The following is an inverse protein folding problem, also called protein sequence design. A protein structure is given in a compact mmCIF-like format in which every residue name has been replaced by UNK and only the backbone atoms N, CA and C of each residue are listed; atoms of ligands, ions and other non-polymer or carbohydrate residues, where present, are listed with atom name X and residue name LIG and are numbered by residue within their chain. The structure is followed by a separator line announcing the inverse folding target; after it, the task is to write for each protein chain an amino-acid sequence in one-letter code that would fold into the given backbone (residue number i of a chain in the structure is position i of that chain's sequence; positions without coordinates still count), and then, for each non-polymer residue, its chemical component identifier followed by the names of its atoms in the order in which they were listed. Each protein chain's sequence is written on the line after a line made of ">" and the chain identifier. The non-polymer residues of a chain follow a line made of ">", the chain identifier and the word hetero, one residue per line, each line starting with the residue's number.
data_IF_134544810931
#
_entry.id   IF_134544810931
#
_cell.length_a   1.000
_cell.length_b   1.000
_cell.length_c   1.000
_cell.angle_alpha   90.00
_cell.angle_beta   90.00
_cell.angle_gamma   90.00
#
_symmetry.space_group_name_H-M   'P 1'
#
loop_
_entity.id
_entity.type
_entity.pdbx_description
1 polymer ?
#
# COMPACT_ATOMS: atom_id res chain seq x y z
N UNK A 1 -5.49 18.04 -1.47
CA UNK A 1 -5.20 19.38 -1.51
C UNK A 1 -3.35 19.28 -2.43
N UNK A 2 -3.71 18.50 -3.31
CA UNK A 2 -2.15 18.78 -4.38
C UNK A 2 -1.75 19.01 -5.20
N UNK A 3 -2.50 20.08 -5.62
CA UNK A 3 -2.81 20.96 -6.45
C UNK A 3 -1.64 22.52 -5.88
N UNK A 4 -1.62 22.95 -4.65
CA UNK A 4 -0.86 23.80 -3.97
C UNK A 4 0.86 23.52 -3.94
N UNK A 5 0.86 22.66 -3.70
CA UNK A 5 2.30 22.04 -3.72
C UNK A 5 3.12 21.81 -5.04
N UNK A 6 2.84 21.85 -5.95
CA UNK A 6 3.75 21.49 -7.33
C UNK A 6 4.34 22.93 -7.85
N UNK A 7 3.70 24.04 -7.36
CA UNK A 7 4.72 25.15 -7.87
C UNK A 7 5.69 26.07 -6.71
N UNK A 8 5.43 25.70 -5.50
CA UNK A 8 6.13 25.97 -4.18
C UNK A 8 7.48 25.54 -3.99
N UNK A 9 8.70 26.26 -3.96
CA UNK A 9 9.67 26.19 -3.82
C UNK A 9 9.85 25.99 -1.66
N UNK A 10 10.19 25.01 -1.09
CA UNK A 10 10.14 25.21 0.27
C UNK A 10 11.38 24.99 0.50
N UNK A 11 12.10 25.30 1.82
CA UNK A 11 13.30 24.93 2.61
C UNK A 11 13.23 24.95 3.95
N UNK A 12 13.40 23.89 4.61
CA UNK A 12 13.87 23.35 5.87
C UNK A 12 15.22 23.68 5.83
N UNK A 13 15.91 24.61 6.84
CA UNK A 13 16.88 25.25 7.62
C UNK A 13 17.60 25.00 8.36
N UNK A 14 18.72 24.64 8.89
CA UNK A 14 19.47 24.46 9.65
C UNK A 14 19.10 22.87 10.75
N UNK A 15 18.17 21.88 10.02
CA UNK A 15 18.20 21.12 11.26
C UNK A 15 19.23 20.01 10.34
N UNK A 16 19.30 19.07 11.92
CA UNK A 16 20.13 17.60 11.73
C UNK A 16 18.84 16.55 10.95
N UNK A 17 19.85 16.64 9.93
CA UNK A 17 18.78 15.89 8.34
C UNK A 17 19.17 14.34 8.80
N UNK A 18 18.28 13.38 8.38
CA UNK A 18 18.86 11.95 8.39
C UNK A 18 18.13 11.55 7.53
N UNK A 19 19.09 11.28 6.03
CA UNK A 19 18.76 10.75 4.87
C UNK A 19 18.36 9.28 4.77
N UNK A 20 18.86 8.64 6.14
CA UNK A 20 18.67 6.89 5.52
C UNK A 20 19.50 6.50 4.75
N UNK A 21 20.16 7.03 3.44
CA UNK A 21 20.79 6.60 2.37
C UNK A 21 21.84 6.38 3.19
N UNK A 22 23.00 7.06 3.92
CA UNK A 22 23.69 7.71 4.54
C UNK A 22 23.49 8.69 6.03
N UNK A 23 25.17 9.00 6.41
CA UNK A 23 25.02 9.77 7.55
C UNK A 23 24.62 10.25 7.64
N UNK A 24 24.51 11.02 8.89
CA UNK A 24 23.49 12.45 9.21
C UNK A 24 24.08 13.65 9.36
N UNK A 25 23.18 14.61 8.87
CA UNK A 25 23.98 16.23 8.22
C UNK A 25 23.47 17.06 9.33
N UNK A 26 24.57 17.60 10.06
CA UNK A 26 24.52 18.13 11.03
C UNK A 26 24.22 19.79 10.32
N UNK A 27 23.47 20.90 10.72
CA UNK A 27 23.15 22.18 10.26
C UNK A 27 22.56 22.39 8.91
N UNK A 28 22.07 21.36 8.75
CA UNK A 28 21.61 21.35 7.04
C UNK A 28 20.18 22.21 6.74
N UNK A 29 20.07 21.80 5.29
CA UNK A 29 19.10 22.53 4.84
C UNK A 29 18.22 21.46 3.88
N UNK A 30 16.73 21.53 3.47
CA UNK A 30 16.65 20.48 2.51
C UNK A 30 15.65 21.34 1.98
N UNK A 31 16.14 21.89 0.32
CA UNK A 31 15.08 22.45 -0.63
C UNK A 31 14.38 21.53 -1.50
N UNK A 32 13.38 21.85 -1.20
CA UNK A 32 11.77 21.39 -1.97
C UNK A 32 11.34 22.05 -2.94
N UNK A 33 11.42 21.75 -4.39
CA UNK A 33 10.84 22.72 -5.14
C UNK A 33 9.38 21.74 -5.99
N UNK A 34 8.13 22.21 -6.18
CA UNK A 34 7.29 21.07 -6.82
C UNK A 34 7.29 20.02 -6.36
N UNK A 35 7.25 19.54 -4.89
CA UNK A 35 6.51 18.01 -3.78
C UNK A 35 7.94 17.57 -4.37
N UNK A 36 9.44 18.07 -5.10
CA UNK A 36 10.52 17.09 -4.67
C UNK A 36 11.56 17.49 -4.21
N UNK A 37 12.42 16.82 -3.66
CA UNK A 37 13.69 17.23 -2.89
C UNK A 37 15.02 17.64 -3.96
N UNK A 38 15.60 18.76 -4.15
CA UNK A 38 16.36 19.18 -5.14
C UNK A 38 18.02 19.42 -4.52
N UNK A 39 17.73 19.07 -3.31
CA UNK A 39 19.20 19.94 -2.78
C UNK A 39 18.50 19.20 -1.15
N UNK A 40 20.27 18.57 -0.55
CA UNK A 40 20.47 18.26 0.80
C UNK A 40 21.59 18.91 1.22
N UNK A 41 22.14 19.51 2.09
CA UNK A 41 22.99 19.77 2.84
C UNK A 41 23.81 21.16 3.44
N UNK A 42 24.90 21.43 4.08
CA UNK A 42 25.21 22.75 4.77
C UNK A 42 25.03 23.99 3.83
N UNK A 43 25.24 23.61 2.56
CA UNK A 43 26.00 25.05 1.69
C UNK A 43 24.63 24.61 0.57
N UNK A 44 23.32 24.58 0.76
CA UNK A 44 22.46 24.75 -0.03
C UNK A 44 22.13 26.04 -0.46
N UNK A 45 22.20 27.04 -1.22
CA UNK A 45 21.55 28.08 -1.60
C UNK A 45 19.80 28.37 -1.25
N UNK A 46 19.45 28.50 -1.18
CA UNK A 46 18.06 28.81 -0.81
C UNK A 46 17.66 30.40 -1.61
N UNK A 47 16.92 30.52 -2.56
CA UNK A 47 16.00 30.89 -3.51
C UNK A 47 15.28 31.92 -1.95
N UNK A 48 15.15 33.29 -2.69
CA UNK A 48 15.10 34.47 -1.59
C UNK A 48 13.31 34.06 -1.74
N UNK A 49 12.64 33.92 -2.64
CA UNK A 49 11.02 33.64 -2.58
C UNK A 49 10.49 32.42 -2.33
N UNK A 50 11.85 30.90 -1.33
CA UNK A 50 11.12 30.33 -0.62
C UNK A 50 10.71 30.08 0.62
N UNK A 51 9.91 29.81 0.73
CA UNK A 51 9.09 29.25 2.24
C UNK A 51 9.86 28.65 2.67
N UNK A 52 10.29 29.42 4.09
CA UNK A 52 11.48 29.23 4.80
C UNK A 52 10.40 28.75 6.04
N UNK A 53 11.47 26.77 6.77
CA UNK A 53 10.74 26.35 7.60
C UNK A 53 12.41 26.37 8.38
N UNK A 54 12.09 26.36 9.71
CA UNK A 54 13.42 26.66 10.48
C UNK A 54 13.41 25.30 11.21
N UNK A 55 14.14 24.70 11.12
CA UNK A 55 14.39 23.65 12.07
C UNK A 55 15.96 23.27 12.69
N UNK A 56 16.27 24.27 13.39
CA UNK A 56 17.04 24.35 14.29
C UNK A 56 17.20 23.73 15.46
N UNK A 57 18.01 22.63 16.00
CA UNK A 57 17.53 21.95 16.72
C UNK A 57 16.93 20.72 16.80
N UNK A 58 16.53 20.89 15.71
CA UNK A 58 15.25 19.51 15.28
C UNK A 58 16.28 18.66 14.61
N UNK A 59 15.09 17.69 14.34
CA UNK A 59 15.57 16.26 13.24
C UNK A 59 14.72 16.50 12.31
N UNK A 60 15.30 16.22 10.89
CA UNK A 60 14.80 16.34 9.90
C UNK A 60 14.45 14.76 8.81
N UNK A 61 13.59 14.43 8.83
CA UNK A 61 13.12 12.80 8.02
C UNK A 61 12.84 12.49 7.17
N UNK A 62 12.84 11.80 6.38
CA UNK A 62 11.90 11.51 5.58
C UNK A 62 10.51 10.89 6.32
N UNK A 63 9.33 10.77 5.78
CA UNK A 63 8.00 10.11 6.24
C UNK A 63 8.07 8.80 5.86
N UNK A 64 7.50 8.28 7.24
CA UNK A 64 7.73 6.85 7.57
C UNK A 64 7.05 6.02 6.26
N UNK A 65 7.41 4.88 6.09
CA UNK A 65 6.32 3.82 5.47
C UNK A 65 5.56 2.90 6.14
N UNK A 66 4.57 3.21 6.41
CA UNK A 66 3.70 1.77 6.43
C UNK A 66 3.55 0.09 5.69
N UNK A 67 4.26 -0.62 5.98
CA UNK A 67 4.56 -1.69 5.34
C UNK A 67 3.80 -2.61 5.12
N UNK A 68 2.83 -2.50 5.99
CA UNK A 68 1.54 -3.74 5.52
C UNK A 68 0.03 -3.16 7.12
N UNK A 69 -0.64 -2.75 6.72
CA UNK A 69 -1.73 -2.33 7.50
C UNK A 69 -2.94 -2.33 6.89
N UNK A 70 -4.07 -1.92 7.07
CA UNK A 70 -5.39 -1.78 7.39
C UNK A 70 -6.17 -0.40 7.65
N UNK A 71 -4.77 0.31 7.60
CA UNK A 71 -5.19 2.05 7.67
C UNK A 71 -6.37 2.56 6.32
N UNK A 72 -7.46 3.21 6.60
CA UNK A 72 -8.48 3.43 5.59
C UNK A 72 -9.14 1.86 5.25
N UNK A 73 -9.27 1.07 5.53
CA UNK A 73 -10.20 -0.19 5.50
C UNK A 73 -10.59 -1.15 6.71
N UNK A 74 -10.48 -0.31 7.63
CA UNK A 74 -10.75 -0.45 9.31
C UNK A 74 -10.79 0.86 9.65
N UNK A 75 -12.44 1.20 10.43
CA UNK A 75 -12.44 1.85 11.19
C UNK A 75 -12.67 2.06 12.51
N UNK A 76 -13.61 0.82 12.94
CA UNK A 76 -13.68 0.21 14.45
C UNK A 76 -13.62 -1.59 14.32
N UNK A 77 -12.75 -1.89 14.46
CA UNK A 77 -12.45 -3.08 14.43
C UNK A 77 -13.55 -4.33 14.88
N UNK A 78 -14.66 -3.56 15.76
CA UNK A 78 -15.82 -4.28 16.29
C UNK A 78 -17.05 -4.28 15.49
N UNK A 79 -16.88 -3.01 14.82
CA UNK A 79 -18.39 -3.08 14.38
C UNK A 79 -17.83 -3.65 12.29
N UNK A 80 -18.48 -4.60 12.54
CA UNK A 80 -18.00 -5.39 10.68
C UNK A 80 -18.34 -4.39 9.85
N UNK A 81 -19.78 -3.54 9.36
CA UNK A 81 -19.71 -2.47 8.64
C UNK A 81 -18.74 -1.79 7.96
N UNK A 82 -17.71 -1.32 9.38
CA UNK A 82 -16.75 -0.69 8.75
C UNK A 82 -15.32 -1.44 8.73
N UNK A 83 -15.34 -2.90 8.19
CA UNK A 83 -14.71 -3.71 7.55
C UNK A 83 -14.59 -4.03 5.97
N UNK A 84 -13.30 -3.52 5.44
CA UNK A 84 -13.77 -3.43 4.13
C UNK A 84 -12.56 -4.06 3.49
N UNK A 85 -11.85 -4.95 4.58
CA UNK A 85 -10.17 -5.58 4.45
C UNK A 85 -10.35 -6.81 3.62
N UNK A 86 -11.78 -7.80 3.93
CA UNK A 86 -11.39 -8.84 3.00
C UNK A 86 -12.87 -9.13 2.53
N UNK A 87 -13.41 -10.45 2.14
CA UNK A 87 -14.25 -11.42 1.10
C UNK A 87 -14.38 -12.38 2.06
N UNK A 88 -15.97 -12.71 2.29
CA UNK A 88 -16.44 -13.64 2.96
C UNK A 88 -17.06 -14.47 1.94
N UNK A 89 -16.62 -16.25 2.57
CA UNK A 89 -16.87 -16.96 1.66
C UNK A 89 -16.01 -17.70 0.53
N UNK A 90 -15.04 -17.05 0.10
CA UNK A 90 -14.02 -17.46 -0.91
C UNK A 90 -12.63 -17.47 -0.31
N UNK A 91 -12.00 -18.31 -0.24
CA UNK A 91 -10.71 -18.44 0.27
C UNK A 91 -9.80 -18.41 -0.88
N UNK A 92 -10.13 -17.59 -2.44
CA UNK A 92 -9.07 -17.26 -3.13
C UNK A 92 -9.93 -16.80 -3.81
N UNK A 93 -9.63 -14.83 -3.22
CA UNK A 93 -10.14 -13.71 -3.89
C UNK A 93 -8.57 -13.06 -4.55
N UNK A 94 -8.24 -13.48 -5.64
CA UNK A 94 -7.35 -12.52 -6.22
C UNK A 94 -7.68 -11.75 -6.75
N UNK A 95 -8.92 -11.60 -7.18
CA UNK A 95 -9.41 -10.16 -7.89
C UNK A 95 -10.01 -9.03 -7.23
N UNK A 96 -10.17 -9.41 -5.67
CA UNK A 96 -10.10 -8.51 -4.55
C UNK A 96 -9.60 -7.15 -4.67
N UNK A 97 -9.29 -6.45 -4.63
CA UNK A 97 -8.12 -4.81 -4.48
C UNK A 97 -8.70 -4.24 -4.05
N UNK A 98 -8.48 -4.10 -2.67
CA UNK A 98 -8.55 -2.91 -1.70
C UNK A 98 -8.83 -1.78 -1.34
N UNK A 99 -8.22 -0.81 -2.84
CA UNK A 99 -8.08 0.42 -3.35
C UNK A 99 -9.37 0.50 -3.41
N UNK A 100 -10.64 -0.32 -3.80
CA UNK A 100 -12.07 0.04 -3.85
C UNK A 100 -12.93 0.06 -2.23
N UNK A 101 -11.97 -0.47 -1.52
CA UNK A 101 -12.43 -0.36 0.01
C UNK A 101 -12.00 0.70 0.83
N UNK A 102 -11.43 1.55 0.43
CA UNK A 102 -10.38 2.39 1.20
C UNK A 102 -11.26 3.64 1.50
N UNK A 103 -11.43 3.98 2.67
CA UNK A 103 -12.64 5.25 3.02
C UNK A 103 -10.93 6.37 2.81
N UNK A 104 -10.79 7.20 1.96
CA UNK A 104 -10.14 8.78 2.81
C UNK A 104 -10.22 9.65 3.35
N UNK A 105 -11.85 9.73 3.94
CA UNK A 105 -12.01 10.50 4.88
C UNK A 105 -11.41 9.57 6.60
N UNK A 106 -11.02 8.49 6.75
CA UNK A 106 -11.13 7.58 7.61
C UNK A 106 -9.87 8.76 8.63
N UNK A 107 -10.84 9.10 10.00
CA UNK A 107 -10.36 9.85 10.99
C UNK A 107 -8.78 9.35 11.87
N UNK A 108 -8.29 7.97 10.95
CA UNK A 108 -6.76 7.13 11.60
C UNK A 108 -5.81 7.83 11.00
N UNK A 109 -6.25 8.29 9.55
CA UNK A 109 -5.31 9.06 8.78
C UNK A 109 -4.48 9.80 8.92
N UNK A 110 -5.32 11.35 9.64
CA UNK A 110 -4.49 11.99 10.06
C UNK A 110 -3.62 12.07 11.32
N UNK A 111 -4.36 10.90 12.23
CA UNK A 111 -3.28 10.57 13.32
C UNK A 111 -2.21 9.90 12.88
N UNK A 112 -2.37 8.88 12.02
CA UNK A 112 -1.27 8.32 11.20
C UNK A 112 0.05 9.03 11.03
N UNK A 113 -0.21 10.52 10.49
CA UNK A 113 0.08 10.98 9.18
C UNK A 113 0.85 12.36 10.53
N UNK A 114 0.08 12.58 11.87
CA UNK A 114 0.88 13.30 12.88
C UNK A 114 2.23 12.17 13.32
N UNK A 115 2.00 11.15 13.60
CA UNK A 115 3.22 10.22 13.62
C UNK A 115 4.33 9.92 13.07
N UNK A 116 4.20 10.79 12.06
CA UNK A 116 5.20 10.66 10.90
C UNK A 116 5.30 9.81 9.89
N UNK A 117 4.12 8.92 9.42
CA UNK A 117 3.69 8.27 8.76
C UNK A 117 2.97 8.77 7.26
N UNK A 118 3.72 8.56 6.04
CA UNK A 118 3.38 9.48 5.17
C UNK A 118 2.48 8.90 4.26
N UNK A 119 3.58 7.75 4.05
CA UNK A 119 2.72 6.12 2.85
C UNK A 119 2.24 4.99 3.67
N UNK A 120 1.37 4.67 3.16
CA UNK A 120 1.20 3.46 4.11
C UNK A 120 0.84 2.24 2.52
N UNK A 121 0.61 1.16 3.23
CA UNK A 121 0.39 -0.36 2.07
C UNK A 121 -1.19 -0.36 2.82
N UNK A 122 -2.06 -0.62 2.43
CA UNK A 122 -2.73 -1.13 2.98
C UNK A 122 -3.20 -2.62 2.30
N UNK A 123 -3.28 -3.79 2.92
CA UNK A 123 -3.40 -5.00 2.28
C UNK A 123 -4.80 -5.91 2.55
N UNK A 124 -4.85 -6.75 2.10
CA UNK A 124 -6.19 -7.54 2.12
C UNK A 124 -5.88 -8.61 3.25
N UNK A 125 -6.67 -9.35 3.82
CA UNK A 125 -6.72 -10.83 5.13
C UNK A 125 -7.93 -11.20 4.65
N UNK A 126 -7.16 -12.36 5.35
CA UNK A 126 -8.40 -13.68 5.57
C UNK A 126 -8.68 -14.69 5.11
N UNK A 127 -7.65 -14.80 3.56
CA UNK A 127 -8.44 -15.98 2.93
C UNK A 127 -6.51 -16.43 2.22
N UNK A 128 -7.00 -17.53 2.16
CA UNK A 128 -5.06 -18.21 1.44
C UNK A 128 -4.67 -17.03 0.57
N UNK A 129 -5.48 -17.34 -0.57
CA UNK A 129 -5.15 -15.47 -1.40
C UNK A 129 -6.03 -14.34 -1.10
N UNK A 130 -5.67 -13.61 -0.15
CA UNK A 130 -6.68 -12.16 0.45
C UNK A 130 -7.21 -11.15 -0.83
N UNK A 131 -5.99 -11.00 -2.05
CA UNK A 131 -6.86 -10.25 -2.81
C UNK A 131 -5.03 -9.61 -2.96
N UNK A 132 -5.06 -8.01 -3.54
CA UNK A 132 -4.53 -7.11 -4.20
C UNK A 132 -4.29 -6.25 -3.02
N UNK A 133 -3.23 -5.59 -2.86
CA UNK A 133 -2.56 -4.38 -2.18
C UNK A 133 -2.25 -3.33 -2.93
N UNK A 134 -2.55 -2.31 -1.80
CA UNK A 134 -2.65 -0.80 -2.33
C UNK A 134 -1.57 -0.13 -1.58
N UNK A 135 -0.73 0.78 -2.50
CA UNK A 135 0.29 1.60 -1.56
C UNK A 135 -0.36 2.72 -1.87
N UNK A 136 -0.34 3.63 -0.83
CA UNK A 136 -1.11 5.12 -0.52
C UNK A 136 -0.36 6.70 0.23
N UNK A 137 -0.35 7.55 -0.43
CA UNK A 137 0.08 8.57 0.33
C UNK A 137 -0.63 8.95 1.33
N UNK A 138 -0.85 9.86 2.63
CA UNK A 138 -1.74 10.11 3.66
C UNK A 138 -1.83 11.31 2.98
N UNK A 139 -2.02 11.81 2.40
CA UNK A 139 -2.36 12.88 1.72
C UNK A 139 -2.83 13.25 0.54
N UNK A 140 -4.18 13.54 1.02
CA UNK A 140 -5.20 13.40 -0.03
C UNK A 140 -7.42 13.96 0.45
N UNK A 141 -7.66 13.90 -0.61
CA UNK A 141 -8.95 13.91 -0.16
C UNK A 141 -10.17 13.04 -0.60
N UNK A 142 -9.24 12.37 -1.93
CA UNK A 142 -10.00 11.60 -2.75
C UNK A 142 -8.63 9.96 -2.75
N UNK A 143 -9.55 8.89 -2.99
CA UNK A 143 -8.45 7.84 -3.53
C UNK A 143 -7.53 8.07 -4.12
N UNK A 144 -8.38 8.55 -5.60
CA UNK A 144 -7.14 8.90 -6.53
C UNK A 144 -6.13 10.06 -6.50
N UNK A 145 -6.50 10.42 -5.40
CA UNK A 145 -5.35 11.28 -5.24
C UNK A 145 -4.64 10.74 -4.59
N UNK A 146 -4.69 9.93 -3.06
CA UNK A 146 -3.89 9.25 -2.13
C UNK A 146 -3.07 7.83 -3.15
N UNK A 147 -3.59 7.10 -4.12
CA UNK A 147 -3.05 6.02 -4.67
C UNK A 147 -1.87 6.30 -5.77
N UNK A 148 -0.73 5.95 -5.04
CA UNK A 148 0.54 5.78 -5.42
C UNK A 148 1.09 4.62 -6.06
N UNK A 149 0.17 3.40 -6.30
CA UNK A 149 -0.02 2.09 -7.01
C UNK A 149 -1.07 1.28 -6.69
N UNK A 150 -1.56 0.60 -7.69
CA UNK A 150 -2.29 -0.07 -7.45
C UNK A 150 -2.53 -1.07 -8.78
N UNK A 151 -2.63 -2.15 -8.63
CA UNK A 151 -2.17 -2.89 -7.66
C UNK A 151 -0.36 -3.10 -7.44
N UNK A 152 0.02 -3.35 -5.75
CA UNK A 152 1.04 -3.51 -5.56
C UNK A 152 1.40 -4.67 -5.99
N UNK A 153 0.70 -5.68 -5.20
CA UNK A 153 0.91 -7.28 -5.64
C UNK A 153 0.04 -8.03 -4.77
N UNK A 154 -0.09 -9.36 -4.97
CA UNK A 154 -1.16 -10.65 -4.15
C UNK A 154 -0.71 -10.71 -3.01
N UNK A 155 -1.62 -10.98 -1.85
CA UNK A 155 -1.30 -11.23 -0.56
C UNK A 155 -2.05 -12.62 -0.47
N UNK A 156 -1.00 -13.46 -0.14
CA UNK A 156 -1.10 -14.31 0.15
C UNK A 156 -1.16 -15.21 1.84
N UNK A 157 -2.34 -15.75 2.38
CA UNK A 157 -1.65 -15.73 3.91
C UNK A 157 -1.18 -17.33 4.02
N UNK A 158 -0.18 -17.44 4.61
CA UNK A 158 1.25 -18.86 5.52
C UNK A 158 1.03 -18.77 7.06
N UNK A 159 0.00 -18.05 7.31
CA UNK A 159 0.06 -18.01 8.69
C UNK A 159 -0.71 -19.20 9.70
N UNK A 160 -0.82 -19.58 10.79
CA UNK A 160 -2.10 -20.38 11.09
C UNK A 160 -3.55 -20.61 10.40
N UNK A 161 -3.97 -18.97 10.30
CA UNK A 161 -5.75 -18.87 9.54
C UNK A 161 -5.30 -19.42 8.34
N UNK A 162 -4.81 -19.21 6.97
CA UNK A 162 -4.07 -19.87 6.72
C UNK A 162 -3.87 -20.79 6.49
N UNK A 163 -3.51 -21.86 7.29
CA UNK A 163 -3.69 -23.53 7.19
C UNK A 163 -5.08 -23.47 7.47
N UNK A 164 -6.37 -23.33 8.36
CA UNK A 164 -7.35 -23.52 8.64
C UNK A 164 -7.92 -23.12 7.42
N UNK A 165 -7.61 -22.27 6.39
CA UNK A 165 -8.28 -22.13 4.97
C UNK A 165 -7.92 -23.22 3.66
N UNK A 166 -6.18 -23.45 4.10
CA UNK A 166 -6.12 -24.55 3.41
C UNK A 166 -6.36 -25.64 3.64
N UNK A 167 -6.46 -26.51 4.95
CA UNK A 167 -6.98 -27.97 5.00
C UNK A 167 -5.97 -28.28 6.40
N UNK A 168 -5.79 -27.39 7.14
CA UNK A 168 -4.95 -27.86 8.59
C UNK A 168 -3.40 -27.97 8.46
N UNK A 169 -2.86 -27.98 7.50
CA UNK A 169 -1.45 -27.91 7.30
C UNK A 169 -0.29 -27.09 6.26
N UNK A 170 0.63 -26.85 6.58
CA UNK A 170 1.31 -25.43 5.88
C UNK A 170 1.99 -26.45 4.58
N UNK A 171 2.11 -27.90 4.50
CA UNK A 171 2.14 -29.10 3.33
C UNK A 171 0.76 -28.39 2.84
N UNK A 172 -0.13 -28.28 3.04
CA UNK A 172 -1.43 -27.85 2.17
C UNK A 172 -1.46 -26.56 1.71
N UNK A 173 -1.21 -25.34 2.33
CA UNK A 173 -0.89 -24.28 2.13
C UNK A 173 -0.22 -24.23 0.68
N UNK A 174 0.88 -24.68 0.95
CA UNK A 174 2.00 -25.06 -0.48
C UNK A 174 1.12 -25.95 -1.59
N UNK A 175 0.72 -26.91 -1.00
CA UNK A 175 -0.07 -27.51 -2.16
C UNK A 175 -1.10 -26.75 -3.08
N UNK A 176 -1.88 -25.91 -2.33
CA UNK A 176 -3.04 -25.32 -2.95
C UNK A 176 -2.85 -24.41 -3.88
N UNK A 177 -1.68 -23.40 -3.31
CA UNK A 177 -0.92 -22.45 -4.05
C UNK A 177 -0.77 -22.85 -5.60
N UNK A 178 0.51 -23.94 -5.36
CA UNK A 178 0.93 -24.43 -6.30
C UNK A 178 -0.24 -24.85 -7.34
N UNK A 179 -1.55 -25.43 -6.64
CA UNK A 179 -2.65 -25.71 -7.88
C UNK A 179 -3.28 -24.50 -8.40
N UNK A 180 -3.63 -23.19 -7.15
CA UNK A 180 -4.20 -22.36 -7.83
C UNK A 180 -3.46 -21.69 -9.05
N UNK A 181 -2.23 -21.62 -8.73
CA UNK A 181 -1.00 -20.87 -10.26
C UNK A 181 -1.23 -21.85 -11.11
N UNK A 182 -1.35 -23.35 -11.00
CA UNK A 182 -1.00 -24.11 -12.43
C UNK A 182 -2.50 -23.63 -13.09
N UNK A 183 -3.75 -23.57 -12.07
CA UNK A 183 -5.29 -23.38 -12.61
C UNK A 183 -5.23 -22.15 -13.66
N UNK A 184 -4.47 -21.04 -13.30
CA UNK A 184 -4.00 -19.70 -13.27
C UNK A 184 -3.67 -19.94 -15.56
N UNK A 185 -2.57 -20.53 -14.90
CA UNK A 185 -1.96 -20.67 -16.61
C UNK A 185 -2.69 -21.86 -17.33
N UNK A 186 -3.27 -22.90 -16.83
CA UNK A 186 -4.28 -23.33 -17.22
C UNK A 186 -5.40 -22.75 -18.33
N UNK A 187 -5.69 -21.98 -17.75
CA UNK A 187 -7.05 -20.67 -17.40
C UNK A 187 -6.73 -19.70 -18.44
N UNK A 188 -5.52 -19.66 -18.43
CA UNK A 188 -4.62 -18.41 -19.51
C UNK A 188 -4.48 -18.95 -20.85
N UNK A 189 -4.49 -20.18 -21.15
CA UNK A 189 -3.47 -21.17 -22.47
C UNK A 189 -5.28 -21.71 -23.24
N UNK A 190 -6.31 -21.56 -22.16
CA UNK A 190 -7.24 -22.73 -22.63
C UNK A 190 -8.78 -21.67 -21.97
N UNK A 191 -8.81 -20.29 -22.29
CA UNK A 191 -10.30 -19.35 -22.23
C UNK A 191 -10.98 -19.42 -23.07
N UNK A 192 -11.01 -20.02 -24.11
CA UNK A 192 -12.34 -20.66 -24.80
C UNK A 192 -13.17 -21.72 -24.32
N UNK A 193 -11.94 -22.63 -23.43
CA UNK A 193 -12.54 -23.85 -23.28
C UNK A 193 -13.49 -23.62 -22.28
N UNK A 194 -12.49 -22.84 -20.87
CA UNK A 194 -13.12 -22.27 -19.68
C UNK A 194 -14.53 -22.12 -19.87
N UNK A 195 -14.91 -21.00 -21.05
CA UNK A 195 -15.89 -20.30 -21.16
C UNK A 195 -16.96 -20.90 -21.96
N UNK A 196 -16.95 -22.28 -22.71
CA UNK A 196 -17.62 -22.65 -23.34
C UNK A 196 -18.14 -24.09 -22.25
N UNK A 197 -17.53 -24.10 -20.87
CA UNK A 197 -17.37 -25.21 -19.83
C UNK A 197 -16.89 -26.08 -20.08
N UNK A 198 -16.01 -26.73 -21.05
CA UNK A 198 -15.15 -27.46 -21.80
C UNK A 198 -13.89 -28.27 -21.01
N UNK A 199 -13.59 -27.44 -19.63
CA UNK A 199 -12.44 -27.92 -18.81
C UNK A 199 -12.93 -28.44 -17.77
N UNK A 200 -12.40 -29.23 -17.03
CA UNK A 200 -12.92 -29.36 -15.50
C UNK A 200 -12.83 -28.19 -14.60
N UNK A 201 -13.38 -28.34 -13.55
CA UNK A 201 -13.13 -26.94 -12.11
C UNK A 201 -11.58 -26.81 -11.87
N UNK A 202 -12.13 -25.20 -11.94
CA UNK A 202 -10.49 -24.98 -11.86
C UNK A 202 -10.59 -24.32 -10.17
N UNK A 203 -9.82 -23.94 -9.11
CA UNK A 203 -9.52 -24.01 -8.00
C UNK A 203 -9.82 -22.35 -7.59
N UNK A 204 -10.19 -21.68 -9.03
CA UNK A 204 -11.00 -19.68 -8.61
C UNK A 204 -11.42 -19.93 -9.45
N UNK A 205 -12.42 -18.48 -8.94
CA UNK A 205 -13.30 -17.76 -9.99
C UNK A 205 -12.24 -17.78 -11.38
N UNK A 206 -13.20 -16.97 -12.55
CA UNK A 206 -12.04 -16.85 -13.71
C UNK A 206 -11.49 -15.15 -13.68
N UNK A 207 -12.23 -14.45 -12.98
CA UNK A 207 -11.63 -13.14 -12.27
C UNK A 207 -10.53 -13.60 -11.75
N UNK A 208 -10.30 -14.40 -10.17
CA UNK A 208 -9.27 -14.36 -9.73
C UNK A 208 -8.66 -15.09 -10.46
N UNK A 209 -8.49 -16.10 -11.34
CA UNK A 209 -7.48 -16.80 -12.05
C UNK A 209 -6.60 -15.66 -12.90
N UNK A 210 -7.44 -14.67 -13.36
CA UNK A 210 -7.24 -13.81 -14.39
C UNK A 210 -5.97 -12.72 -13.62
N UNK A 211 -6.65 -12.39 -12.52
CA UNK A 211 -5.83 -11.27 -11.38
C UNK A 211 -4.35 -12.16 -10.87
N UNK A 212 -4.26 -13.59 -11.31
CA UNK A 212 -3.02 -14.16 -10.69
C UNK A 212 -1.80 -14.12 -12.09
N UNK A 213 -2.10 -13.91 -13.33
CA UNK A 213 -1.24 -13.82 -14.40
C UNK A 213 -0.63 -12.45 -14.47
#
# INVERSE_FOLDING_TARGET
>A
MIALLLAQTIAITGGTVYPVSGPKVADANVLIRDGRIVAVGTNVAIPSGATRIDAKGKWVTPGLIDGAGQLGLVEISVVPATREGSVQGDTIAAAFNVAEGINPASTLIPVTRIEGITTALAVPFGNLVSGQAVLIDLDGVTIEQMVVKSPVGIVADLSESGKDDAGGSRAEIAARLRQVFRDALEYERRKTDFGRAQMRPLAASAGDLESLL
#
